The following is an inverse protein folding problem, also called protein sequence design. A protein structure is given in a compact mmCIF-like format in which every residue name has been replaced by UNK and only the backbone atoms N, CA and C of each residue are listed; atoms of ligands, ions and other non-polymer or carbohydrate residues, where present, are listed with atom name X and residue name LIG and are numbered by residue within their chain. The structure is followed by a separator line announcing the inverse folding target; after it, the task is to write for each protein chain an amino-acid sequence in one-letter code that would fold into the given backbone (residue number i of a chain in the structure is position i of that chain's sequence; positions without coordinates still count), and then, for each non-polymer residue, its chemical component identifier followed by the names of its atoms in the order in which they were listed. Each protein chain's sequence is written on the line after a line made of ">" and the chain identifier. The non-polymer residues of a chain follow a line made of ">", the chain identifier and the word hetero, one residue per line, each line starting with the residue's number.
data_IF_203371094622
#
_entry.id   IF_203371094622
#
_cell.length_a   1.000
_cell.length_b   1.000
_cell.length_c   1.000
_cell.angle_alpha   90.00
_cell.angle_beta   90.00
_cell.angle_gamma   90.00
#
_symmetry.space_group_name_H-M   'P 1'
#
loop_
_entity.id
_entity.type
_entity.pdbx_description
1 polymer ?
#
# COMPACT_ATOMS: atom_id res chain seq x y z
N UNK A 1 15.08 14.34 4.01
CA UNK A 1 14.36 13.42 4.62
C UNK A 1 13.26 12.86 4.08
N UNK A 2 13.13 11.71 3.53
CA UNK A 2 12.02 11.07 2.80
C UNK A 2 10.85 11.11 4.19
N UNK A 3 9.83 9.97 3.58
CA UNK A 3 8.28 10.23 4.27
C UNK A 3 8.86 9.04 5.52
N UNK A 4 8.76 7.75 5.01
CA UNK A 4 9.32 6.55 5.85
C UNK A 4 10.41 6.50 6.35
N UNK A 5 11.42 7.55 6.37
CA UNK A 5 12.80 7.67 6.39
C UNK A 5 13.31 7.01 8.08
N UNK A 6 12.32 8.34 8.69
CA UNK A 6 12.47 8.20 10.04
C UNK A 6 11.97 6.35 11.37
N UNK A 7 10.71 6.21 10.46
CA UNK A 7 10.65 5.13 10.76
C UNK A 7 11.25 3.24 10.49
N UNK A 8 12.08 3.98 9.87
CA UNK A 8 12.76 2.52 8.91
C UNK A 8 14.15 3.14 9.85
N UNK A 9 14.88 3.98 10.27
CA UNK A 9 15.65 4.40 11.11
C UNK A 9 15.26 3.89 12.64
N UNK A 10 14.40 4.20 13.33
CA UNK A 10 13.87 3.39 14.46
C UNK A 10 13.80 1.89 14.22
N UNK A 11 13.63 1.42 12.94
CA UNK A 11 13.27 0.06 13.33
C UNK A 11 14.48 -0.57 13.00
N UNK A 12 15.53 -0.05 12.01
CA UNK A 12 16.92 -0.50 12.01
C UNK A 12 18.03 -0.14 13.32
N UNK A 13 18.16 0.68 14.01
CA UNK A 13 18.18 1.29 15.50
C UNK A 13 17.52 0.14 16.47
N UNK A 14 16.72 -0.62 16.22
CA UNK A 14 16.15 -1.89 17.06
C UNK A 14 16.31 -3.31 16.53
N UNK A 15 17.09 -3.77 15.39
CA UNK A 15 17.39 -4.39 14.67
C UNK A 15 16.95 -5.22 13.75
N UNK A 16 16.35 -4.50 13.45
CA UNK A 16 15.49 -4.82 11.83
C UNK A 16 16.11 -4.25 10.53
N UNK A 17 17.13 -4.36 10.24
CA UNK A 17 17.52 -3.72 9.12
C UNK A 17 16.16 -3.98 8.07
N UNK A 18 16.06 -2.50 7.71
CA UNK A 18 15.09 -2.44 6.59
C UNK A 18 15.20 -1.12 5.31
N UNK A 19 14.65 -2.01 4.63
CA UNK A 19 15.08 -1.54 2.81
C UNK A 19 13.56 -0.18 2.94
N UNK A 20 14.11 0.79 2.55
CA UNK A 20 12.87 1.88 1.95
C UNK A 20 13.12 2.45 0.09
N UNK A 21 12.17 1.64 -0.57
CA UNK A 21 12.58 1.89 -1.97
C UNK A 21 11.36 2.77 -2.36
N UNK A 22 11.12 3.76 -3.81
CA UNK A 22 10.24 4.41 -4.90
C UNK A 22 9.99 3.22 -5.83
N UNK A 23 8.81 2.97 -5.70
CA UNK A 23 8.39 1.99 -6.69
C UNK A 23 9.03 2.86 -8.45
N UNK A 24 9.31 1.82 -9.35
CA UNK A 24 9.21 2.68 -11.22
C UNK A 24 8.43 3.76 -11.06
N UNK A 25 8.56 4.80 -11.81
CA UNK A 25 8.08 6.27 -12.07
C UNK A 25 7.56 6.78 -10.96
N UNK A 26 8.03 6.82 -9.97
CA UNK A 26 7.49 7.22 -9.16
C UNK A 26 8.71 8.14 -7.79
N UNK A 27 8.94 8.80 -7.12
CA UNK A 27 9.85 9.21 -6.47
C UNK A 27 11.47 9.54 -7.06
N UNK A 28 12.55 8.63 -6.68
CA UNK A 28 13.97 8.60 -7.41
C UNK A 28 13.95 7.64 -8.06
N UNK A 29 12.88 6.56 -8.32
CA UNK A 29 12.86 5.87 -9.84
C UNK A 29 12.04 6.00 -10.84
N UNK A 30 11.96 7.33 -10.70
CA UNK A 30 11.29 8.28 -11.77
C UNK A 30 12.19 8.34 -12.80
N UNK A 31 11.92 8.07 -14.28
CA UNK A 31 12.91 8.43 -15.66
C UNK A 31 12.60 10.37 -15.67
N UNK A 32 13.77 10.64 -16.41
CA UNK A 32 13.76 11.70 -16.82
C UNK A 32 12.62 12.32 -17.57
N UNK A 33 11.52 11.46 -18.50
CA UNK A 33 10.67 11.52 -18.93
C UNK A 33 9.10 10.91 -18.78
N UNK A 34 8.47 11.05 -17.94
CA UNK A 34 7.64 10.46 -17.21
C UNK A 34 6.16 9.95 -18.54
N UNK A 35 6.12 11.50 -19.10
CA UNK A 35 4.95 10.83 -20.37
C UNK A 35 5.23 9.57 -21.19
N UNK A 36 4.37 9.05 -21.33
CA UNK A 36 4.49 7.13 -22.53
C UNK A 36 5.51 6.19 -21.12
N UNK A 37 6.00 6.60 -19.93
CA UNK A 37 6.15 5.96 -19.07
C UNK A 37 5.28 4.64 -18.64
N UNK A 38 5.40 3.15 -18.79
CA UNK A 38 4.20 2.13 -18.85
C UNK A 38 4.81 1.74 -17.27
N UNK A 39 3.86 1.82 -16.41
CA UNK A 39 3.77 1.28 -15.15
C UNK A 39 2.27 0.82 -14.23
N UNK A 40 2.23 -0.12 -13.83
CA UNK A 40 0.83 -0.41 -13.09
C UNK A 40 1.04 -0.37 -12.07
N UNK A 41 0.09 -0.57 -11.04
CA UNK A 41 -0.09 -1.35 -9.60
C UNK A 41 0.35 -2.43 -9.57
N UNK A 42 0.33 -3.20 -10.68
CA UNK A 42 0.67 -4.88 -10.63
C UNK A 42 2.08 -4.77 -10.64
N UNK A 43 2.77 -4.02 -11.79
CA UNK A 43 4.06 -4.18 -11.76
C UNK A 43 5.04 -3.53 -10.26
N UNK A 44 4.24 -2.72 -9.89
CA UNK A 44 4.94 -2.27 -8.42
C UNK A 44 4.95 -3.63 -7.70
N UNK A 45 3.78 -4.51 -7.68
CA UNK A 45 3.95 -5.43 -6.96
C UNK A 45 4.99 -6.74 -7.08
N UNK A 46 4.53 -7.05 -8.26
CA UNK A 46 5.17 -8.40 -9.53
C UNK A 46 6.64 -8.40 -9.17
N UNK A 47 7.02 -6.92 -9.96
CA UNK A 47 8.25 -7.05 -10.10
C UNK A 47 9.02 -6.01 -8.82
N UNK A 48 8.44 -4.60 -8.69
CA UNK A 48 9.48 -4.16 -7.77
C UNK A 48 9.62 -4.36 -6.20
N UNK A 49 8.40 -4.87 -5.77
CA UNK A 49 8.44 -5.29 -4.06
C UNK A 49 9.12 -6.93 -4.57
N UNK A 50 8.74 -7.69 -5.07
CA UNK A 50 9.47 -8.42 -5.41
C UNK A 50 10.97 -8.48 -5.37
N UNK A 51 11.24 -7.56 -6.50
CA UNK A 51 13.14 -7.48 -6.22
C UNK A 51 13.48 -7.20 -4.85
N UNK A 52 12.78 -5.86 -4.73
CA UNK A 52 12.86 -5.71 -3.01
C UNK A 52 13.42 -7.36 -1.74
N UNK A 53 12.35 -7.62 -1.94
CA UNK A 53 12.45 -8.75 -0.75
C UNK A 53 13.23 -9.77 -1.79
N UNK A 54 13.72 -9.98 -2.93
CA UNK A 54 14.91 -10.87 -3.13
C UNK A 54 15.91 -10.22 -3.32
N UNK A 55 16.62 -9.30 -2.84
CA UNK A 55 18.09 -8.49 -2.62
C UNK A 55 17.42 -8.43 -1.24
N UNK A 56 16.96 -8.14 -0.51
CA UNK A 56 16.66 -8.13 1.23
C UNK A 56 17.34 -9.72 1.28
N UNK A 57 16.45 -10.42 0.38
CA UNK A 57 16.54 -11.95 1.02
C UNK A 57 17.85 -12.56 1.08
N UNK A 58 18.77 -11.84 -0.19
CA UNK A 58 20.26 -12.50 -0.08
C UNK A 58 20.81 -11.78 0.77
N UNK A 59 20.77 -10.80 0.71
CA UNK A 59 21.71 -9.96 1.67
C UNK A 59 21.21 -10.32 3.22
N UNK A 60 20.65 -10.93 3.82
CA UNK A 60 19.99 -11.29 5.00
C UNK A 60 19.29 -12.92 5.21
N UNK A 61 20.28 -14.14 4.62
CA UNK A 61 19.94 -15.01 3.99
C UNK A 61 18.95 -15.89 5.32
N UNK A 62 18.93 -15.75 6.53
CA UNK A 62 18.44 -16.04 8.04
C UNK A 62 17.39 -15.40 8.74
N UNK A 63 17.28 -13.99 8.43
CA UNK A 63 16.59 -12.99 8.48
C UNK A 63 15.08 -13.26 8.20
N UNK A 64 14.22 -13.10 8.87
CA UNK A 64 12.52 -13.01 9.12
C UNK A 64 12.07 -11.72 7.54
N UNK A 65 11.81 -12.08 6.99
CA UNK A 65 11.04 -11.43 5.87
C UNK A 65 9.70 -10.48 6.18
N UNK A 66 9.89 -9.13 6.44
CA UNK A 66 8.74 -8.51 7.08
C UNK A 66 8.60 -7.50 6.10
N UNK A 67 7.36 -7.37 5.22
CA UNK A 67 6.54 -6.10 4.41
C UNK A 67 5.62 -5.36 5.34
N UNK A 68 6.17 -4.32 5.09
CA UNK A 68 5.14 -2.90 5.91
C UNK A 68 4.49 -2.10 4.52
N UNK A 69 3.26 -2.70 4.21
CA UNK A 69 2.54 -1.88 3.55
C UNK A 69 1.54 -1.03 3.57
N UNK A 70 1.90 0.35 3.47
CA UNK A 70 1.13 1.45 4.22
C UNK A 70 -0.01 1.73 2.95
N UNK A 71 -0.83 2.65 3.28
CA UNK A 71 -2.56 2.36 2.01
C UNK A 71 -2.35 1.66 1.16
N UNK A 72 -2.42 2.22 -0.19
CA UNK A 72 -2.13 1.20 -1.23
C UNK A 72 -1.03 0.33 -1.43
N UNK A 73 0.11 0.48 -0.60
CA UNK A 73 1.25 -0.69 -0.54
C UNK A 73 1.14 -1.65 0.07
N UNK A 74 -0.41 -1.53 1.08
CA UNK A 74 -0.81 -2.81 1.79
C UNK A 74 -1.23 -3.44 0.57
N UNK A 75 -2.11 -3.02 -0.69
CA UNK A 75 -2.62 -3.97 -1.58
C UNK A 75 -1.75 -4.12 -2.76
N UNK A 76 -0.84 -3.48 -3.29
CA UNK A 76 0.58 -4.02 -3.89
C UNK A 76 1.51 -5.22 -3.59
N UNK A 77 1.31 -5.25 -2.47
CA UNK A 77 2.27 -6.35 -1.22
C UNK A 77 1.57 -7.57 -1.87
N UNK A 78 0.50 -7.69 -2.63
CA UNK A 78 -0.54 -8.91 -2.73
C UNK A 78 -0.31 -9.45 -3.94
N UNK A 79 0.61 -8.25 -5.18
CA UNK A 79 0.66 -8.86 -6.75
C UNK A 79 2.44 -9.53 -6.57
N UNK A 80 3.20 -9.50 -5.23
CA UNK A 80 4.25 -9.99 -5.14
C UNK A 80 4.28 -11.33 -5.76
N UNK A 81 5.41 -11.78 -6.59
CA UNK A 81 5.60 -13.31 -7.23
C UNK A 81 6.09 -13.98 -6.55
N UNK A 82 6.78 -14.12 -5.19
CA UNK A 82 7.74 -14.62 -4.22
C UNK A 82 7.05 -13.95 -3.08
N UNK A 83 5.80 -13.94 -2.81
CA UNK A 83 4.98 -13.90 -1.66
C UNK A 83 4.83 -14.76 -0.34
N UNK A 84 5.18 -16.08 -0.66
CA UNK A 84 5.65 -17.32 0.42
C UNK A 84 6.66 -16.67 1.53
N UNK A 85 7.78 -16.58 0.73
CA UNK A 85 8.56 -15.88 1.57
C UNK A 85 8.49 -14.90 2.50
N UNK A 86 7.16 -14.07 2.60
CA UNK A 86 7.13 -12.91 3.53
C UNK A 86 6.24 -13.82 4.60
N UNK A 87 7.29 -13.76 5.57
CA UNK A 87 6.78 -14.09 7.04
C UNK A 87 5.99 -13.41 7.90
N UNK A 88 6.43 -11.86 8.09
CA UNK A 88 5.23 -10.83 8.54
C UNK A 88 5.09 -9.87 8.03
N UNK A 89 3.95 -9.67 7.84
CA UNK A 89 3.26 -8.12 7.15
C UNK A 89 2.33 -7.27 8.20
N UNK A 90 2.82 -5.70 7.95
CA UNK A 90 2.24 -4.73 8.87
C UNK A 90 1.32 -4.03 7.80
N UNK A 91 0.44 -3.90 8.13
CA UNK A 91 -0.62 -2.82 7.64
C UNK A 91 -0.63 -2.01 7.68
N UNK A 92 -0.45 -0.47 7.45
CA UNK A 92 -0.77 0.31 8.18
C UNK A 92 -1.85 1.35 7.56
N UNK A 93 -2.77 1.02 7.88
CA UNK A 93 -4.16 2.07 7.29
C UNK A 93 -4.38 1.39 5.90
N UNK A 94 -3.93 0.03 5.56
CA UNK A 94 -3.93 -0.23 4.28
C UNK A 94 -5.57 -0.33 3.65
N UNK A 95 -5.52 -0.47 1.92
CA UNK A 95 -7.09 -0.30 1.76
C UNK A 95 -6.45 -0.20 0.23
N UNK A 96 -7.69 -0.85 0.03
CA UNK A 96 -7.81 -1.18 -1.81
C UNK A 96 -7.99 -0.10 -2.96
N UNK A 97 -8.55 1.13 -1.98
CA UNK A 97 -9.06 2.28 -2.74
C UNK A 97 -10.27 2.38 -3.28
N UNK A 98 -11.09 1.61 -2.88
CA UNK A 98 -12.78 1.53 -3.42
C UNK A 98 -13.42 2.39 -2.76
N UNK A 99 -14.00 3.46 -3.45
CA UNK A 99 -14.33 4.88 -2.82
C UNK A 99 -15.39 5.01 -1.68
N UNK A 100 -16.44 3.94 -1.98
CA UNK A 100 -17.31 3.56 -0.92
C UNK A 100 -16.75 3.91 0.63
N UNK A 101 -15.19 2.64 0.36
CA UNK A 101 -15.26 2.66 1.95
C UNK A 101 -14.62 3.81 2.68
N UNK A 102 -14.30 4.60 2.17
CA UNK A 102 -14.08 6.04 2.50
C UNK A 102 -14.98 6.34 3.62
N UNK A 103 -14.83 7.44 4.51
CA UNK A 103 -15.30 7.99 5.22
C UNK A 103 -16.20 9.05 4.46
N UNK A 104 -17.39 9.25 5.14
CA UNK A 104 -18.88 9.63 4.47
C UNK A 104 -18.13 11.02 4.18
N UNK A 105 -17.84 11.84 5.06
CA UNK A 105 -17.49 13.08 5.05
C UNK A 105 -16.80 13.47 3.66
N UNK A 106 -15.03 13.19 3.79
CA UNK A 106 -14.39 13.03 2.53
C UNK A 106 -15.05 12.93 0.99
N UNK A 107 -15.86 11.56 1.08
CA UNK A 107 -16.15 10.35 0.15
C UNK A 107 -16.33 11.27 -1.17
N UNK A 108 -17.48 12.22 -0.92
CA UNK A 108 -17.78 12.94 -2.24
C UNK A 108 -16.70 13.26 -3.10
N UNK A 109 -15.90 14.59 -1.88
CA UNK A 109 -14.68 15.46 -2.52
C UNK A 109 -13.51 14.24 -3.21
N UNK A 110 -13.18 13.06 -2.64
CA UNK A 110 -12.27 12.39 -3.11
C UNK A 110 -13.09 11.24 -4.11
N UNK A 111 -14.24 11.46 -4.39
CA UNK A 111 -14.47 10.70 -5.44
C UNK A 111 -14.27 11.32 -6.85
N UNK A 112 -14.49 12.75 -6.93
CA UNK A 112 -14.53 13.27 -8.03
C UNK A 112 -13.01 13.47 -8.17
N UNK A 113 -11.96 13.70 -6.88
CA UNK A 113 -10.55 14.07 -7.13
C UNK A 113 -10.07 12.96 -7.81
N UNK A 114 -10.09 11.57 -7.37
CA UNK A 114 -9.30 10.37 -7.83
C UNK A 114 -10.70 9.84 -9.32
N UNK A 115 -11.36 10.06 -9.49
CA UNK A 115 -12.10 9.40 -10.61
C UNK A 115 -12.66 10.16 -11.34
N UNK A 116 -12.84 11.96 -11.51
CA UNK A 116 -12.55 12.43 -12.42
C UNK A 116 -11.41 13.35 -12.62
N UNK A 117 -10.95 14.06 -11.84
CA UNK A 117 -9.85 14.75 -12.13
C UNK A 117 -8.14 14.48 -12.10
N UNK A 118 -8.20 13.30 -11.93
CA UNK A 118 -7.24 12.13 -11.79
C UNK A 118 -7.00 11.61 -13.17
N UNK A 119 -7.87 10.52 -13.79
CA UNK A 119 -8.12 10.02 -15.30
C UNK A 119 -8.58 11.22 -16.54
N UNK A 120 -8.64 12.85 -15.98
CA UNK A 120 -8.90 14.01 -17.39
C UNK A 120 -7.41 14.54 -17.14
N UNK A 121 -6.98 14.34 -16.07
CA UNK A 121 -5.26 15.42 -15.89
C UNK A 121 -4.36 14.22 -17.18
N UNK A 122 -4.75 13.25 -16.47
CA UNK A 122 -3.93 12.07 -16.60
C UNK A 122 -3.54 11.80 -18.19
N UNK A 123 -5.04 12.24 -18.77
CA UNK A 123 -5.16 12.11 -20.13
C UNK A 123 -4.04 13.44 -21.21
N UNK A 124 -4.48 14.40 -20.47
CA UNK A 124 -4.03 15.70 -21.23
C UNK A 124 -1.90 15.94 -21.21
N UNK A 125 -1.93 15.28 -19.62
CA UNK A 125 -0.41 15.35 -19.67
C UNK A 125 0.30 14.16 -19.83
N UNK A 126 -0.54 12.85 -20.27
CA UNK A 126 -0.14 11.82 -19.97
C UNK A 126 0.91 11.10 -18.96
N UNK A 127 0.72 11.68 -17.34
CA UNK A 127 1.09 10.97 -16.08
C UNK A 127 0.13 11.63 -15.51
N UNK A 128 -0.37 11.69 -14.06
CA UNK A 128 -0.73 12.13 -13.26
C UNK A 128 -0.27 13.00 -12.60
N UNK A 129 -0.02 14.58 -12.62
CA UNK A 129 1.02 15.13 -11.95
C UNK A 129 0.62 15.42 -10.43
N UNK A 130 0.66 14.95 -9.96
CA UNK A 130 0.31 14.77 -7.91
C UNK A 130 1.35 16.16 -7.59
N UNK A 131 2.65 16.07 -7.74
CA UNK A 131 3.46 16.70 -7.31
C UNK A 131 2.50 18.55 -7.50
N UNK A 132 2.48 18.85 -8.34
CA UNK A 132 1.87 20.48 -9.22
C UNK A 132 0.94 20.46 -8.02
N UNK A 133 -0.01 19.52 -7.42
CA UNK A 133 -1.21 19.56 -6.74
C UNK A 133 -0.98 19.48 -5.61
N UNK A 134 -0.17 19.11 -4.78
CA UNK A 134 0.63 19.28 -3.85
C UNK A 134 -0.19 17.67 -2.84
N UNK A 135 -0.50 16.59 -3.79
CA UNK A 135 -1.10 15.55 -3.45
C UNK A 135 -0.50 14.41 -2.70
N UNK A 136 0.41 13.95 -3.92
CA UNK A 136 1.32 13.06 -4.05
C UNK A 136 2.51 13.12 -5.11
N UNK A 137 3.26 11.76 -5.12
CA UNK A 137 3.78 11.71 -5.74
C UNK A 137 3.30 11.68 -7.66
N UNK A 138 4.06 12.32 -8.68
CA UNK A 138 3.30 11.98 -9.93
C UNK A 138 3.32 10.71 -9.98
N UNK A 139 2.29 10.32 -11.13
CA UNK A 139 1.95 8.49 -10.96
C UNK A 139 2.34 8.21 -13.04
N UNK A 140 2.44 7.13 -13.25
CA UNK A 140 2.61 6.94 -14.14
C UNK A 140 1.16 6.98 -14.69
N UNK A 141 0.96 7.15 -15.87
CA UNK A 141 -0.61 6.83 -16.18
C UNK A 141 -1.47 5.45 -16.37
N UNK A 142 -0.04 4.55 -16.24
CA UNK A 142 -1.35 3.33 -15.87
C UNK A 142 -1.51 3.11 -14.41
N UNK A 143 -0.65 3.42 -13.59
CA UNK A 143 -0.38 3.54 -12.30
C UNK A 143 -2.23 4.39 -12.24
N UNK A 144 -2.52 5.66 -12.29
CA UNK A 144 -3.58 6.99 -12.15
C UNK A 144 -4.95 6.28 -12.63
N UNK A 145 -4.77 5.72 -14.18
CA UNK A 145 -5.93 5.09 -14.36
C UNK A 145 -6.86 3.79 -13.64
N UNK A 146 -5.78 3.22 -12.81
CA UNK A 146 -5.99 1.70 -12.12
C UNK A 146 -6.88 2.26 -10.79
N UNK A 147 -5.78 3.36 -10.59
CA UNK A 147 -6.45 4.02 -9.19
C UNK A 147 -8.03 4.54 -9.80
N UNK A 148 -8.06 5.15 -10.60
CA UNK A 148 -9.03 6.53 -10.95
C UNK A 148 -10.40 5.07 -11.33
N UNK A 149 -9.58 3.84 -11.64
CA UNK A 149 -11.35 2.55 -11.77
C UNK A 149 -11.31 2.14 -10.83
N UNK A 150 -10.42 2.40 -9.45
CA UNK A 150 -11.63 1.84 -7.86
C UNK A 150 -12.88 2.57 -7.50
N UNK A 151 -13.95 1.98 -8.73
CA UNK A 151 -15.56 2.54 -8.57
C UNK A 151 -16.12 0.90 -7.82
N UNK A 152 -15.62 -0.20 -7.95
CA UNK A 152 -16.28 -1.52 -7.85
C UNK A 152 -15.35 -1.99 -6.29
N UNK A 153 -16.18 -3.02 -5.49
CA UNK A 153 -15.30 -4.12 -4.52
C UNK A 153 -14.29 -4.35 -5.54
N UNK A 154 -14.55 -4.99 -6.35
CA UNK A 154 -13.80 -5.88 -7.04
C UNK A 154 -12.85 -5.23 -7.97
N UNK A 155 -11.19 -5.60 -7.24
CA UNK A 155 -10.28 -4.42 -8.11
C UNK A 155 -9.81 -4.60 -9.52
N UNK A 156 -10.47 -6.07 -10.17
CA UNK A 156 -10.03 -6.32 -11.58
C UNK A 156 -11.55 -6.44 -12.51
N UNK A 157 -13.08 -5.62 -11.80
CA UNK A 157 -14.16 -5.60 -12.47
C UNK A 157 -13.59 -4.73 -13.91
N UNK A 158 -12.48 -3.96 -14.34
CA UNK A 158 -12.58 -3.17 -15.47
C UNK A 158 -11.62 -4.27 -16.45
N UNK A 159 -10.80 -4.93 -15.76
CA UNK A 159 -9.75 -6.19 -16.79
C UNK A 159 -10.55 -6.96 -18.08
N UNK A 160 -10.32 -7.32 -19.01
CA UNK A 160 -11.03 -7.63 -20.08
C UNK A 160 -9.74 -8.30 -20.77
N UNK A 161 -10.52 -9.04 -22.08
CA UNK A 161 -9.40 -9.51 -23.11
C UNK A 161 -9.43 -8.69 -24.33
N UNK A 162 -9.08 -9.04 -25.42
CA UNK A 162 -9.25 -8.05 -26.38
C UNK A 162 -10.59 -8.24 -27.08
N UNK A 163 -11.04 -9.06 -26.80
CA UNK A 163 -12.31 -9.05 -27.49
C UNK A 163 -13.69 -8.61 -26.50
N UNK A 164 -13.53 -8.02 -25.40
CA UNK A 164 -13.94 -7.34 -24.36
C UNK A 164 -14.75 -7.97 -23.10
N UNK A 165 -14.16 -9.24 -23.12
CA UNK A 165 -14.74 -10.28 -22.40
C UNK A 165 -14.13 -9.87 -20.88
N UNK A 166 -14.89 -10.38 -19.78
CA UNK A 166 -14.04 -10.17 -18.30
C UNK A 166 -12.58 -11.24 -18.37
N UNK A 167 -11.13 -10.49 -18.11
CA UNK A 167 -10.27 -11.52 -18.18
C UNK A 167 -10.46 -12.26 -16.57
N UNK A 168 -10.98 -13.54 -16.76
CA UNK A 168 -10.82 -14.43 -15.90
C UNK A 168 -9.62 -15.24 -15.51
N UNK A 169 -8.19 -15.09 -16.53
CA UNK A 169 -6.99 -15.38 -16.24
C UNK A 169 -6.03 -14.89 -15.55
N UNK A 170 -6.39 -13.56 -16.20
CA UNK A 170 -5.58 -12.26 -15.21
C UNK A 170 -6.64 -12.16 -13.41
N UNK A 171 -7.76 -12.65 -13.33
CA UNK A 171 -8.44 -12.23 -12.06
C UNK A 171 -7.70 -13.57 -11.17
N UNK A 172 -7.58 -14.62 -12.11
CA UNK A 172 -7.40 -15.92 -11.01
C UNK A 172 -6.10 -15.77 -10.67
N UNK A 173 -5.01 -15.44 -11.81
CA UNK A 173 -3.72 -15.19 -11.50
C UNK A 173 -3.49 -14.46 -10.53
N UNK A 174 -3.94 -13.38 -10.45
CA UNK A 174 -4.09 -11.98 -9.17
C UNK A 174 -4.06 -12.28 -8.14
N UNK A 175 -5.21 -13.26 -7.68
CA UNK A 175 -5.59 -13.53 -6.95
C UNK A 175 -5.10 -14.83 -5.83
N UNK A 176 -4.29 -15.45 -7.27
CA UNK A 176 -3.43 -16.70 -6.65
C UNK A 176 -1.93 -16.00 -6.06
N UNK A 177 -1.73 -14.76 -6.33
CA UNK A 177 -0.77 -13.99 -5.70
C UNK A 177 -0.76 -13.71 -4.00
N UNK A 178 -2.71 -13.11 -3.62
CA UNK A 178 -2.89 -12.46 -2.29
C UNK A 178 -2.99 -14.41 -1.44
N UNK A 179 -3.37 -14.91 -2.55
CA UNK A 179 -3.75 -16.25 -1.47
C UNK A 179 -2.14 -17.03 -1.37
N UNK A 180 -1.12 -16.71 -1.75
CA UNK A 180 0.12 -17.81 -1.81
C UNK A 180 1.17 -17.02 -0.32
N UNK A 181 0.78 -15.85 -0.19
CA UNK A 181 1.29 -15.00 1.49
C UNK A 181 0.00 -15.26 2.54
N UNK A 182 1.09 -16.37 3.57
CA UNK A 182 1.01 -17.21 4.91
C UNK A 182 1.39 -15.93 5.85
N UNK A 183 1.58 -14.76 5.69
CA UNK A 183 2.34 -14.30 6.33
C UNK A 183 1.33 -13.70 8.10
N UNK A 184 1.91 -13.90 9.18
CA UNK A 184 1.49 -13.20 10.24
C UNK A 184 1.13 -12.18 10.06
N UNK A 185 0.49 -11.39 10.26
CA UNK A 185 -0.40 -10.31 9.77
C UNK A 185 -1.17 -9.07 10.72
N UNK A 186 -0.47 -7.93 10.88
CA UNK A 186 -0.95 -6.80 12.17
C UNK A 186 -1.58 -5.63 10.83
N UNK A 187 -2.70 -6.05 11.14
CA UNK A 187 -3.71 -4.51 10.45
C UNK A 187 -3.78 -3.66 11.79
N UNK A 188 -3.14 -2.42 11.50
CA UNK A 188 -3.12 -1.17 12.12
C UNK A 188 -4.09 -0.29 11.51
N UNK A 189 -5.59 0.28 11.84
CA UNK A 189 -6.11 1.12 11.79
C UNK A 189 -6.08 2.16 12.37
N UNK A 190 -6.14 3.33 12.18
CA UNK A 190 -6.92 4.97 13.07
C UNK A 190 -7.85 5.12 13.16
N UNK A 191 -8.39 5.30 14.61
CA UNK A 191 -10.04 6.19 14.34
C UNK A 191 -10.12 7.50 13.70
N UNK A 192 -9.42 7.98 13.36
CA UNK A 192 -9.51 9.70 12.65
C UNK A 192 -8.61 9.34 11.29
N UNK A 193 -8.80 8.22 10.84
CA UNK A 193 -8.07 7.67 9.60
C UNK A 193 -9.04 7.80 8.11
N UNK A 194 -9.62 9.00 7.91
CA UNK A 194 -10.67 9.22 6.88
C UNK A 194 -11.00 7.94 5.46
N UNK A 195 -9.52 7.44 5.15
CA UNK A 195 -8.92 6.51 3.92
C UNK A 195 -9.31 5.16 4.36
N UNK A 196 -8.90 4.51 5.26
CA UNK A 196 -8.07 3.36 5.88
C UNK A 196 -9.62 2.92 7.07
N UNK A 197 -10.95 3.08 6.81
CA UNK A 197 -11.99 2.76 7.58
C UNK A 197 -12.34 1.34 7.75
N UNK A 198 -13.27 0.39 8.50
CA UNK A 198 -13.54 -0.45 9.44
C UNK A 198 -13.53 -1.22 7.79
N UNK A 199 -14.83 -0.78 6.79
CA UNK A 199 -15.12 -1.60 5.86
C UNK A 199 -13.72 -1.57 4.51
N UNK A 200 -12.86 -0.46 4.37
CA UNK A 200 -11.62 -0.33 3.70
C UNK A 200 -10.99 -1.73 4.15
N UNK A 201 -10.34 -1.78 5.71
CA UNK A 201 -9.49 -2.66 6.39
C UNK A 201 -10.09 -3.70 6.06
N UNK A 202 -10.95 -4.32 6.08
CA UNK A 202 -11.98 -5.32 6.33
C UNK A 202 -11.79 -6.12 4.97
N UNK A 203 -11.99 -5.27 3.98
CA UNK A 203 -12.14 -5.65 2.26
C UNK A 203 -10.14 -5.86 1.83
N UNK A 204 -9.53 -5.44 1.94
CA UNK A 204 -8.24 -5.66 2.51
C UNK A 204 -7.88 -6.84 2.98
N UNK A 205 -8.15 -7.06 4.00
CA UNK A 205 -8.07 -8.21 4.73
C UNK A 205 -8.72 -9.54 4.22
N UNK A 206 -9.80 -9.32 3.33
CA UNK A 206 -10.47 -10.26 2.81
C UNK A 206 -9.95 -11.01 1.02
N UNK A 207 -8.62 -10.20 0.71
CA UNK A 207 -7.88 -10.58 -0.14
C UNK A 207 -6.94 -11.38 0.05
N UNK A 208 -6.39 -11.49 1.81
CA UNK A 208 -5.17 -12.11 2.44
C UNK A 208 -6.14 -12.82 3.09
N UNK A 209 -6.88 -14.50 3.00
CA UNK A 209 -7.25 -14.72 3.42
C UNK A 209 -6.39 -16.08 4.08
N UNK A 210 -5.10 -16.33 3.69
CA UNK A 210 -4.22 -17.48 4.26
C UNK A 210 -3.24 -16.36 5.33
N UNK A 211 -3.70 -15.75 5.57
CA UNK A 211 -3.02 -15.04 6.46
C UNK A 211 -3.48 -14.44 7.65
N UNK A 212 -3.01 -15.20 8.92
CA UNK A 212 -3.26 -14.99 9.87
C UNK A 212 -3.74 -13.63 10.42
N UNK A 213 -4.46 -12.53 11.13
CA UNK A 213 -4.83 -11.44 11.51
C UNK A 213 -4.74 -10.73 12.30
N UNK A 214 -3.71 -9.99 13.17
CA UNK A 214 -4.01 -9.28 14.40
C UNK A 214 -4.77 -7.43 14.21
N UNK A 215 -5.55 -7.42 14.56
CA UNK A 215 -5.99 -6.09 14.37
C UNK A 215 -5.82 -5.47 15.12
N UNK A 216 -5.51 -4.50 15.19
CA UNK A 216 -5.10 -3.22 16.24
C UNK A 216 -5.94 -1.82 15.66
N UNK A 217 -6.67 -1.55 16.63
CA UNK A 217 -7.42 0.30 16.20
C UNK A 217 -7.09 1.15 17.47
N UNK A 218 -6.27 2.34 16.81
CA UNK A 218 -5.92 3.31 17.48
C UNK A 218 -6.62 4.76 17.79
N UNK A 219 -7.10 5.36 18.72
CA UNK A 219 -7.45 6.66 18.43
C UNK A 219 -6.50 7.34 19.09
N UNK A 220 -6.68 8.67 18.84
CA UNK A 220 -5.57 9.79 19.53
C UNK A 220 -5.54 9.68 21.06
N UNK A 221 -6.70 9.46 21.51
CA UNK A 221 -6.13 8.95 23.43
C UNK A 221 -5.71 7.76 23.51
N UNK A 222 -5.12 6.91 22.75
CA UNK A 222 -4.31 5.82 22.69
C UNK A 222 -3.26 5.86 22.07
N UNK A 223 -2.72 7.01 21.17
CA UNK A 223 -1.70 7.97 20.49
C UNK A 223 -0.73 8.94 21.30
N UNK A 224 -1.43 9.39 22.74
CA UNK A 224 -1.18 10.07 23.42
C UNK A 224 -2.07 11.77 23.74
N UNK A 225 -3.26 11.59 22.90
CA UNK A 225 -3.64 12.72 22.76
C UNK A 225 -3.65 13.55 21.52
N UNK A 226 -2.92 12.91 20.53
CA UNK A 226 -2.36 13.49 19.31
C UNK A 226 -3.10 12.95 17.72
N UNK A 227 -3.58 14.02 17.40
CA UNK A 227 -3.91 13.19 15.88
C UNK A 227 -3.14 12.52 14.83
N UNK A 228 -3.75 11.00 14.59
CA UNK A 228 -2.95 10.47 13.59
C UNK A 228 -3.39 10.78 12.11
N UNK A 229 -4.48 10.30 12.07
CA UNK A 229 -5.23 10.14 10.42
C UNK A 229 -3.86 9.56 9.98
N UNK A 230 -4.26 9.31 8.16
CA UNK A 230 -3.62 8.40 7.29
C UNK A 230 -2.29 8.59 7.32
N UNK A 231 -1.79 9.68 7.46
CA UNK A 231 -0.56 9.76 7.11
C UNK A 231 0.48 10.12 8.11
N UNK A 232 -0.28 9.95 9.21
CA UNK A 232 0.51 10.21 10.75
C UNK A 232 1.29 9.65 11.50
N UNK A 233 1.14 8.24 11.17
CA UNK A 233 2.08 7.09 11.66
C UNK A 233 3.44 7.37 11.71
N UNK A 234 3.69 7.77 10.49
CA UNK A 234 5.37 7.47 10.12
C UNK A 234 6.00 9.03 10.64
N UNK A 235 5.43 9.66 11.68
CA UNK A 235 5.75 11.03 12.11
C UNK A 235 6.32 10.90 13.34
N UNK A 236 8.01 10.91 14.20
CA UNK A 236 8.81 11.23 14.87
C UNK A 236 8.22 11.45 16.50
N UNK A 237 6.72 12.18 16.07
CA UNK A 237 5.82 12.35 17.19
C UNK A 237 5.20 11.18 18.26
N UNK A 238 5.38 9.96 17.22
CA UNK A 238 4.91 8.89 17.81
C UNK A 238 5.98 7.91 18.13
N UNK A 239 7.11 8.02 18.33
CA UNK A 239 8.38 7.32 18.09
C UNK A 239 8.36 6.40 19.68
N UNK A 240 7.84 7.68 21.08
CA UNK A 240 7.72 7.25 21.90
C UNK A 240 6.30 6.46 22.40
N UNK A 241 5.24 6.35 21.53
CA UNK A 241 3.69 6.35 21.22
C UNK A 241 3.53 4.83 20.51
N UNK A 242 3.21 5.03 19.24
CA UNK A 242 2.80 3.55 18.42
C UNK A 242 3.65 2.80 17.98
N UNK A 243 5.19 3.53 17.63
CA UNK A 243 6.37 2.62 16.80
C UNK A 243 6.41 1.44 18.32
N UNK A 244 6.61 1.92 18.90
CA UNK A 244 7.27 1.28 20.30
C UNK A 244 6.08 -0.34 20.28
N UNK A 245 4.79 -0.26 20.00
CA UNK A 245 3.46 -1.22 19.65
C UNK A 245 4.24 -2.19 18.76
N UNK A 246 4.22 -1.62 17.88
CA UNK A 246 4.61 -1.98 16.87
C UNK A 246 5.51 -2.94 16.59
N UNK A 247 6.68 -2.37 17.17
CA UNK A 247 7.88 -2.83 16.97
C UNK A 247 7.86 -4.47 18.00
N UNK A 248 7.71 -4.68 19.16
CA UNK A 248 6.97 -5.58 20.07
C UNK A 248 6.55 -6.43 19.14
N UNK A 249 5.44 -6.16 18.92
CA UNK A 249 4.55 -7.17 17.33
C UNK A 249 5.59 -7.94 16.42
N UNK A 250 6.35 -7.14 15.92
CA UNK A 250 7.88 -7.81 15.13
C UNK A 250 8.49 -8.09 15.35
N UNK A 251 8.56 -8.04 16.92
CA UNK A 251 9.73 -8.69 17.48
C UNK A 251 9.79 -10.31 17.81
N UNK A 252 8.37 -10.14 18.23
CA UNK A 252 7.71 -11.50 18.83
C UNK A 252 7.58 -12.65 17.62
N UNK A 253 8.10 -13.64 18.52
CA UNK A 253 8.53 -14.72 17.90
C UNK A 253 7.34 -15.89 17.87
N UNK A 254 6.27 -15.68 18.22
CA UNK A 254 4.95 -16.54 18.29
C UNK A 254 4.56 -16.15 17.01
#
# INVERSE_FOLDING_TARGET
>A
MRYYDRFAHFLATNGIPTLVYDYRGIGQSRPSVLRGFTASVEDWGSKDCAAALEWLSGRFPKARRIVIGHSIGGFVTGFVTNGRKIDRMLLVGAHTGYWRDYAARPRLPMYLLWHALMPALTRVVGYFPGRRLHLLNDLPAGVAFEWANRRRPEFWWNKVTPDGEPDIQWRDNALSRFLAIRASTLALRFTDDAFATEAATTRILGLYQNCPATRMVVGPVGAGGQKIGHFGFFRSRFRETLWPRVLAWLLNNE
#
